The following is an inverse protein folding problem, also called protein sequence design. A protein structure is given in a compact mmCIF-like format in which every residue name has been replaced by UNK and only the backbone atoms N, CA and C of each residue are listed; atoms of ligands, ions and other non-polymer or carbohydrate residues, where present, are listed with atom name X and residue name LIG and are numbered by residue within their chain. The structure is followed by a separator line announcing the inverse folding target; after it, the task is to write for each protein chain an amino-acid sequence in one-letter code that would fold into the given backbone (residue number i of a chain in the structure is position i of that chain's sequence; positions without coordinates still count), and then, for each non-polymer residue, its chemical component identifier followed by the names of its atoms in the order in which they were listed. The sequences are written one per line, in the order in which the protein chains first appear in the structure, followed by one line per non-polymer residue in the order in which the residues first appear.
data_IF_192925364605
#
_entry.id   IF_192925364605
#
_cell.length_a   1.000
_cell.length_b   1.000
_cell.length_c   1.000
_cell.angle_alpha   90.00
_cell.angle_beta   90.00
_cell.angle_gamma   90.00
#
_symmetry.space_group_name_H-M   'P 1'
#
loop_
_entity.id
_entity.type
_entity.pdbx_description
1 polymer ?
#
# COMPACT_ATOMS: atom_id res chain seq x y z
N UNK A 1 -68.51 6.35 43.18
CA UNK A 1 -68.24 7.36 42.82
C UNK A 1 -66.55 7.72 42.74
N UNK A 2 -65.77 6.90 41.49
CA UNK A 2 -64.54 6.74 42.30
C UNK A 2 -63.70 7.84 41.18
N UNK A 3 -62.82 8.24 42.30
CA UNK A 3 -61.53 8.93 42.22
C UNK A 3 -60.77 9.86 40.99
N UNK A 4 -60.27 11.16 41.53
CA UNK A 4 -59.61 11.49 40.15
C UNK A 4 -57.91 11.67 40.02
N UNK A 5 -57.45 11.58 39.07
CA UNK A 5 -56.30 12.42 38.68
C UNK A 5 -54.83 11.02 38.83
N UNK A 6 -54.45 11.46 37.73
CA UNK A 6 -52.61 11.23 37.52
C UNK A 6 -52.03 9.73 36.96
N UNK A 7 -52.08 9.57 35.67
CA UNK A 7 -51.36 8.88 34.95
C UNK A 7 -50.41 9.60 34.05
N UNK A 8 -49.05 9.84 33.74
CA UNK A 8 -47.71 9.41 33.88
C UNK A 8 -47.46 9.31 32.55
N UNK A 9 -45.91 10.33 32.13
CA UNK A 9 -45.19 10.30 31.47
C UNK A 9 -44.33 9.15 30.78
N UNK A 10 -44.10 9.67 29.30
CA UNK A 10 -42.91 8.82 28.72
C UNK A 10 -43.45 7.11 28.03
N UNK A 11 -43.87 7.49 26.74
CA UNK A 11 -43.26 6.11 25.65
C UNK A 11 -42.81 7.03 24.77
N UNK A 12 -41.47 6.26 24.28
CA UNK A 12 -40.93 6.55 23.82
C UNK A 12 -40.83 6.49 22.09
N UNK A 13 -40.81 7.39 21.38
CA UNK A 13 -41.22 7.03 19.94
C UNK A 13 -40.32 7.63 18.54
N UNK A 14 -39.59 6.92 18.36
CA UNK A 14 -38.72 6.66 16.86
C UNK A 14 -37.65 7.42 16.44
N UNK A 15 -36.11 7.07 16.65
CA UNK A 15 -34.95 7.32 14.74
C UNK A 15 -34.14 6.37 15.32
N UNK A 16 -34.05 6.37 14.05
CA UNK A 16 -33.44 4.79 13.23
C UNK A 16 -31.75 4.57 14.56
N UNK A 17 -31.44 3.44 14.79
CA UNK A 17 -29.58 2.86 15.33
C UNK A 17 -29.23 2.42 13.58
N UNK A 18 -28.49 3.56 12.63
CA UNK A 18 -27.79 3.40 11.37
C UNK A 18 -27.07 2.59 11.82
N UNK A 19 -26.74 1.05 11.44
CA UNK A 19 -25.86 0.30 11.70
C UNK A 19 -24.65 0.89 10.63
N UNK A 20 -23.55 1.16 11.29
CA UNK A 20 -21.98 1.82 10.18
C UNK A 20 -21.82 0.12 9.56
N UNK A 21 -21.80 0.32 8.51
CA UNK A 21 -21.51 -0.70 7.42
C UNK A 21 -19.69 -0.15 7.34
N UNK A 22 -19.18 -1.10 8.68
CA UNK A 22 -17.77 -1.08 8.20
C UNK A 22 -17.65 -1.69 6.44
N UNK A 23 -16.89 -0.52 5.88
CA UNK A 23 -16.12 -1.32 4.34
C UNK A 23 -15.37 -1.89 5.16
N UNK A 24 -15.95 -3.10 4.59
CA UNK A 24 -14.60 -4.64 4.23
C UNK A 24 -13.48 -3.88 3.46
N UNK A 25 -12.53 -3.18 3.99
CA UNK A 25 -11.19 -2.61 3.26
C UNK A 25 -10.78 -4.44 2.71
N UNK A 26 -10.89 -4.73 1.25
CA UNK A 26 -10.56 -6.10 0.48
C UNK A 26 -8.98 -6.11 0.68
N UNK A 27 -9.24 -6.65 2.25
CA UNK A 27 -6.95 -7.52 1.98
C UNK A 27 -7.12 -8.23 1.03
N UNK A 28 -6.28 -7.67 0.03
CA UNK A 28 -5.78 -8.57 -0.76
C UNK A 28 -5.02 -10.50 -0.26
N UNK A 29 -5.83 -11.18 -0.03
CA UNK A 29 -5.16 -12.12 0.28
C UNK A 29 -3.93 -12.49 -0.60
N UNK A 30 -2.82 -12.81 -0.53
CA UNK A 30 -1.83 -13.10 -1.45
C UNK A 30 -1.81 -14.25 -1.89
N UNK A 31 -2.46 -15.22 -2.67
CA UNK A 31 -2.37 -16.22 -3.34
C UNK A 31 -1.23 -16.93 -3.26
N UNK A 32 -1.03 -18.53 -3.40
CA UNK A 32 0.51 -19.15 -3.82
C UNK A 32 -0.07 -19.38 -5.38
N UNK A 33 -0.97 -18.55 -6.03
CA UNK A 33 -1.14 -18.37 -7.83
C UNK A 33 -0.43 -17.75 -8.42
N UNK A 34 -0.06 -16.50 -7.39
CA UNK A 34 0.31 -14.87 -7.84
C UNK A 34 2.09 -15.57 -7.65
N UNK A 35 2.52 -16.36 -7.10
CA UNK A 35 3.92 -16.46 -7.34
C UNK A 35 4.43 -16.90 -8.41
N UNK A 36 5.72 -16.37 -8.74
CA UNK A 36 6.45 -16.33 -9.68
C UNK A 36 7.89 -17.68 -10.01
N UNK A 37 7.36 -18.84 -10.03
CA UNK A 37 8.45 -20.12 -9.74
C UNK A 37 9.68 -19.62 -10.42
N UNK A 38 10.52 -19.74 -8.97
CA UNK A 38 12.00 -20.16 -9.12
C UNK A 38 12.74 -18.59 -9.05
N UNK A 39 12.01 -17.23 -9.13
CA UNK A 39 12.27 -15.93 -8.60
C UNK A 39 12.05 -15.62 -7.71
N UNK A 40 13.12 -14.86 -6.89
CA UNK A 40 13.53 -14.34 -6.00
C UNK A 40 13.41 -12.92 -5.59
N UNK A 41 13.57 -12.09 -5.00
CA UNK A 41 14.31 -10.97 -4.10
C UNK A 41 14.75 -11.60 -2.97
N UNK A 42 16.05 -11.18 -2.88
CA UNK A 42 16.92 -11.23 -1.89
C UNK A 42 17.48 -9.86 -0.92
N UNK A 43 16.93 -9.70 0.68
CA UNK A 43 17.46 -8.63 0.69
C UNK A 43 18.65 -9.11 2.00
N UNK A 44 19.88 -8.23 1.59
CA UNK A 44 21.00 -8.53 2.81
C UNK A 44 21.19 -7.75 3.45
N UNK A 45 21.98 -7.73 4.61
CA UNK A 45 22.34 -7.00 5.88
C UNK A 45 23.29 -5.75 5.49
N UNK A 46 23.02 -4.63 5.42
CA UNK A 46 23.65 -3.40 5.87
C UNK A 46 25.28 -3.70 5.15
N UNK A 47 25.99 -2.93 4.59
CA UNK A 47 27.24 -2.89 4.62
C UNK A 47 27.90 -4.70 4.20
N UNK A 48 26.98 -4.87 3.48
CA UNK A 48 27.46 -6.22 2.83
C UNK A 48 27.06 -6.08 1.23
N UNK A 49 27.85 -6.29 0.64
CA UNK A 49 27.33 -6.25 -1.39
C UNK A 49 26.57 -7.28 -1.51
N UNK A 50 25.46 -6.89 -1.95
CA UNK A 50 24.72 -8.23 -2.52
C UNK A 50 24.65 -8.88 -4.07
N UNK A 51 25.79 -8.05 -4.57
CA UNK A 51 26.36 -9.24 -5.80
C UNK A 51 27.39 -9.80 -5.41
N UNK A 52 28.72 -9.56 -4.32
CA UNK A 52 29.10 -10.81 -3.54
C UNK A 52 28.55 -11.81 -2.88
N UNK A 53 27.11 -11.53 -2.06
CA UNK A 53 26.58 -12.71 -1.89
C UNK A 53 26.05 -13.75 -3.07
N UNK A 54 25.44 -13.22 -3.95
CA UNK A 54 24.92 -13.46 -5.30
C UNK A 54 26.05 -14.76 -5.82
N UNK A 55 27.16 -14.29 -6.02
CA UNK A 55 28.42 -15.03 -5.86
C UNK A 55 28.80 -16.05 -5.54
N UNK A 56 28.63 -16.07 -3.88
CA UNK A 56 28.57 -16.97 -3.05
C UNK A 56 28.16 -18.01 -3.62
N UNK A 57 26.76 -17.91 -3.66
CA UNK A 57 26.13 -19.13 -3.96
C UNK A 57 25.98 -19.48 -5.37
N UNK A 58 26.22 -18.81 -6.47
CA UNK A 58 26.91 -19.26 -7.95
C UNK A 58 25.24 -18.77 -8.36
N UNK A 59 24.80 -17.79 -8.02
CA UNK A 59 23.49 -16.70 -8.84
C UNK A 59 24.42 -15.88 -9.69
N UNK A 60 23.57 -15.58 -10.78
CA UNK A 60 23.75 -14.29 -11.13
C UNK A 60 22.38 -13.47 -10.95
N UNK A 61 22.70 -12.45 -10.49
CA UNK A 61 21.49 -11.48 -10.41
C UNK A 61 20.59 -10.63 -11.76
N UNK A 62 19.32 -10.63 -11.57
CA UNK A 62 19.11 -10.10 -12.49
C UNK A 62 18.97 -8.58 -12.53
N UNK A 63 18.52 -8.14 -11.41
CA UNK A 63 19.07 -6.70 -10.83
C UNK A 63 19.50 -6.87 -9.66
N UNK A 64 20.50 -5.03 -9.17
CA UNK A 64 20.71 -5.12 -7.85
C UNK A 64 20.44 -4.14 -7.40
N UNK A 65 19.57 -4.10 -6.06
CA UNK A 65 19.17 -2.95 -5.36
C UNK A 65 20.27 -2.50 -5.18
N UNK A 66 20.57 -0.99 -4.50
CA UNK A 66 21.55 -0.51 -4.04
C UNK A 66 21.17 0.94 -3.23
N UNK A 67 20.02 1.76 -3.69
CA UNK A 67 19.41 2.68 -3.37
C UNK A 67 18.39 3.23 -2.08
N UNK A 68 17.47 2.40 -2.54
CA UNK A 68 16.01 1.80 -1.34
C UNK A 68 16.26 0.49 -0.33
N UNK A 69 16.60 -0.12 -1.26
CA UNK A 69 17.13 -1.79 -0.22
C UNK A 69 18.72 -2.33 -0.86
N UNK A 70 19.39 -2.60 0.25
CA UNK A 70 20.21 -3.73 -0.02
C UNK A 70 20.25 -4.73 0.24
N UNK A 71 19.98 -5.25 -1.80
CA UNK A 71 19.54 -6.79 -1.85
C UNK A 71 19.67 -7.04 -3.25
N UNK A 72 19.22 -7.91 -3.98
CA UNK A 72 19.02 -8.52 -5.46
C UNK A 72 17.84 -9.29 -5.73
N UNK A 73 17.65 -9.30 -7.39
CA UNK A 73 16.64 -10.46 -7.89
C UNK A 73 17.48 -11.22 -8.26
N UNK A 74 17.19 -12.62 -8.31
CA UNK A 74 17.63 -13.97 -9.38
C UNK A 74 16.48 -14.83 -9.48
N UNK A 75 17.08 -15.94 -10.61
CA UNK A 75 16.15 -16.64 -10.51
C UNK A 75 17.65 -17.84 -9.17
N UNK A 76 16.47 -18.63 -8.63
CA UNK A 76 17.04 -18.86 -7.18
C UNK A 76 16.81 -20.70 -7.66
N UNK A 77 17.39 -21.63 -8.00
CA UNK A 77 16.96 -23.07 -7.70
C UNK A 77 16.31 -23.65 -6.77
N UNK A 78 15.65 -24.55 -6.41
CA UNK A 78 15.23 -25.34 -5.01
C UNK A 78 15.84 -25.65 -4.26
N UNK A 79 16.80 -26.01 -4.94
CA UNK A 79 17.68 -26.66 -3.91
C UNK A 79 18.69 -25.85 -3.67
N UNK A 80 19.30 -24.59 -3.57
CA UNK A 80 20.01 -23.41 -3.20
C UNK A 80 19.17 -22.96 -2.16
N UNK A 81 17.77 -22.56 -2.00
CA UNK A 81 16.75 -21.72 -1.23
C UNK A 81 16.70 -21.91 0.17
N UNK A 82 17.01 -23.27 0.81
CA UNK A 82 17.54 -23.47 1.78
C UNK A 82 18.63 -22.80 2.81
N UNK A 83 19.69 -22.99 1.83
CA UNK A 83 21.11 -22.66 2.27
C UNK A 83 21.02 -20.72 1.85
N UNK A 84 21.02 -20.38 1.17
CA UNK A 84 20.45 -19.07 1.04
C UNK A 84 19.91 -18.33 1.72
N UNK A 85 18.60 -18.76 2.39
CA UNK A 85 17.92 -18.22 3.43
C UNK A 85 18.45 -18.36 4.53
N UNK A 86 19.59 -19.23 5.19
CA UNK A 86 20.26 -19.79 5.93
C UNK A 86 21.83 -18.93 6.10
N UNK A 87 21.65 -18.59 5.04
CA UNK A 87 23.01 -17.50 5.18
C UNK A 87 22.92 -15.99 6.23
N UNK A 88 23.88 -16.34 7.04
CA UNK A 88 23.36 -15.21 8.35
C UNK A 88 23.80 -13.86 7.53
N UNK A 89 24.68 -13.94 6.48
CA UNK A 89 24.50 -12.34 5.84
C UNK A 89 22.80 -12.17 4.82
N UNK A 90 22.46 -12.81 4.40
CA UNK A 90 21.09 -12.43 4.31
C UNK A 90 19.86 -12.63 5.23
N UNK A 91 19.03 -11.02 5.10
CA UNK A 91 18.23 -10.91 5.97
C UNK A 91 16.64 -11.44 5.78
N UNK A 92 16.41 -11.59 4.47
CA UNK A 92 14.63 -12.18 3.56
C UNK A 92 15.35 -12.58 2.67
N UNK A 93 14.53 -13.92 2.07
CA UNK A 93 14.04 -14.25 0.94
C UNK A 93 12.94 -14.46 0.56
N UNK A 94 12.51 -13.68 -0.29
CA UNK A 94 10.79 -13.89 -0.96
C UNK A 94 10.65 -13.74 -2.06
N UNK A 95 10.00 -14.30 -2.28
CA UNK A 95 9.77 -14.90 -3.87
C UNK A 95 8.65 -13.97 -4.24
N UNK A 96 9.39 -13.63 -5.79
CA UNK A 96 8.68 -12.67 -6.77
C UNK A 96 6.77 -12.96 -7.19
N UNK A 97 6.51 -12.02 -7.35
CA UNK A 97 5.12 -12.04 -7.19
C UNK A 97 4.68 -10.83 -8.35
N UNK A 98 3.54 -11.48 -8.93
CA UNK A 98 2.78 -10.88 -10.07
C UNK A 98 1.89 -9.74 -9.13
N UNK A 99 1.24 -8.56 -9.53
CA UNK A 99 0.78 -7.60 -9.37
C UNK A 99 0.13 -6.69 -10.40
N UNK A 100 -1.43 -6.36 -9.99
CA UNK A 100 -2.44 -5.87 -10.85
C UNK A 100 -3.36 -4.79 -10.03
N UNK A 101 -3.33 -3.81 -10.79
CA UNK A 101 -3.95 -2.61 -10.63
C UNK A 101 -5.17 -2.98 -10.20
N UNK A 102 -5.35 -2.44 -9.20
CA UNK A 102 -7.21 -2.13 -8.53
C UNK A 102 -7.92 -1.17 -9.43
N UNK A 103 -8.83 -1.62 -9.81
CA UNK A 103 -10.14 -0.90 -10.51
C UNK A 103 -10.32 0.29 -9.50
N UNK A 104 -10.05 1.08 -9.91
CA UNK A 104 -10.39 2.64 -9.24
C UNK A 104 -11.68 3.06 -9.69
N UNK A 105 -12.50 3.36 -8.73
CA UNK A 105 -14.13 4.32 -9.15
C UNK A 105 -13.93 5.31 -8.75
N UNK A 106 -13.77 6.38 -9.85
CA UNK A 106 -14.08 7.90 -10.18
C UNK A 106 -14.71 8.61 -9.04
N UNK A 107 -13.47 8.98 -8.37
CA UNK A 107 -13.30 9.88 -7.05
C UNK A 107 -14.41 11.24 -7.51
N UNK A 108 -14.96 11.35 -6.36
CA UNK A 108 -16.06 12.78 -6.38
C UNK A 108 -15.00 13.53 -5.17
N UNK A 109 -13.57 13.34 -5.47
CA UNK A 109 -12.36 14.05 -4.95
C UNK A 109 -11.87 15.48 -5.38
N UNK A 110 -11.76 15.20 -6.78
CA UNK A 110 -11.00 16.66 -7.83
C UNK A 110 -11.96 17.87 -7.61
N UNK A 111 -12.87 18.05 -7.39
CA UNK A 111 -14.29 19.13 -7.38
C UNK A 111 -14.08 18.99 -5.57
N UNK A 112 -14.13 18.81 -5.10
CA UNK A 112 -13.68 19.05 -3.56
C UNK A 112 -12.65 20.06 -3.60
N UNK A 113 -11.77 19.86 -4.30
CA UNK A 113 -10.42 20.28 -3.82
C UNK A 113 -10.48 21.55 -4.87
N UNK A 114 -11.05 22.15 -5.81
CA UNK A 114 -10.94 23.06 -6.59
C UNK A 114 -9.60 22.42 -7.35
N UNK A 115 -9.56 21.40 -8.11
CA UNK A 115 -8.00 21.08 -8.45
C UNK A 115 -9.04 20.72 -9.93
N UNK A 116 -9.69 21.23 -10.28
CA UNK A 116 -10.31 21.29 -11.73
C UNK A 116 -9.09 21.81 -12.81
N UNK A 117 -9.66 21.14 -14.16
CA UNK A 117 -8.29 21.62 -14.99
C UNK A 117 -8.46 23.34 -15.26
N UNK A 118 -7.66 24.30 -15.22
CA UNK A 118 -7.30 25.83 -15.50
C UNK A 118 -7.57 26.56 -14.30
N UNK A 119 -7.56 25.74 -13.33
CA UNK A 119 -7.61 26.44 -11.78
C UNK A 119 -5.80 26.54 -11.23
N UNK A 120 -5.33 27.95 -11.64
CA UNK A 120 -4.17 28.13 -11.24
C UNK A 120 -3.89 28.83 -10.13
N UNK A 121 -4.75 29.13 -9.69
CA UNK A 121 -4.67 30.24 -8.63
C UNK A 121 -5.69 29.94 -7.23
N UNK A 122 -5.35 30.16 -6.12
CA UNK A 122 -6.10 30.38 -5.15
C UNK A 122 -6.00 30.90 -3.77
N UNK A 123 -7.37 31.30 -2.97
CA UNK A 123 -7.50 32.67 -2.40
C UNK A 123 -7.12 32.41 -0.98
N UNK A 124 -5.87 32.87 -0.43
CA UNK A 124 -5.79 32.24 1.01
C UNK A 124 -5.56 33.72 1.94
N UNK A 125 -6.11 33.92 2.73
CA UNK A 125 -6.51 34.72 3.67
C UNK A 125 -6.81 36.32 2.77
N UNK A 126 -7.42 36.21 1.54
CA UNK A 126 -8.22 37.22 0.62
C UNK A 126 -7.07 37.72 -0.06
N UNK A 127 -5.60 36.63 -0.27
CA UNK A 127 -4.66 36.78 -1.45
C UNK A 127 -4.79 35.22 -2.62
N UNK A 128 -4.77 36.25 -3.52
CA UNK A 128 -4.19 35.21 -4.80
C UNK A 128 -2.74 34.67 -4.69
N UNK A 129 -2.43 33.44 -4.60
CA UNK A 129 -1.62 32.83 -5.13
C UNK A 129 -1.50 31.69 -5.94
N UNK A 130 -0.82 31.51 -6.48
CA UNK A 130 -0.36 30.85 -8.09
C UNK A 130 -0.12 29.53 -7.97
N UNK A 131 -0.88 28.41 -8.31
CA UNK A 131 -0.36 26.80 -7.90
C UNK A 131 0.37 26.73 -9.14
N UNK A 132 1.48 26.98 -9.36
CA UNK A 132 2.25 26.47 -10.17
C UNK A 132 3.02 25.00 -10.74
N UNK A 133 3.36 23.99 -9.17
CA UNK A 133 4.02 23.33 -9.45
C UNK A 133 5.43 23.63 -9.39
N UNK A 134 6.23 24.48 -9.42
CA UNK A 134 7.40 24.97 -9.55
C UNK A 134 8.18 24.17 -8.71
N UNK A 135 8.78 22.96 -9.08
CA UNK A 135 9.80 22.14 -7.68
C UNK A 135 9.39 21.26 -7.96
N UNK A 136 8.26 20.81 -7.97
CA UNK A 136 7.77 19.33 -7.83
C UNK A 136 7.49 18.41 -9.10
N UNK A 137 8.15 17.28 -8.58
CA UNK A 137 8.29 16.10 -9.77
C UNK A 137 7.12 14.99 -9.17
N UNK A 138 6.02 14.82 -10.07
CA UNK A 138 5.37 13.34 -9.99
C UNK A 138 5.66 12.37 -10.71
N UNK A 139 6.24 11.14 -9.94
CA UNK A 139 6.00 10.01 -10.23
C UNK A 139 5.16 9.08 -10.24
N UNK A 140 4.51 8.64 -11.26
CA UNK A 140 3.55 7.07 -11.17
C UNK A 140 3.61 5.78 -11.82
N UNK A 141 3.73 4.95 -10.73
CA UNK A 141 3.68 3.70 -11.45
C UNK A 141 2.38 2.65 -11.46
N UNK A 142 2.00 2.40 -12.81
CA UNK A 142 0.73 1.88 -13.51
C UNK A 142 1.43 1.05 -14.16
#
# INVERSE_FOLDING_TARGET
MKFRLAAWLVASLLLPLIVLQFGASGSATASDEDVVPGRYLVVVRDGISPADVAASHGLTPTHVYDAALNGFAAAVPAHKLSDLAGDSRVETVSADRLVWASAETVPTGVNRIDAEPGKTTRVIDGVSVAITGAGVRVAIMD
#
